data_IF_618637941616
#
_entry.id   IF_618637941616
#
_cell.length_a   1.000
_cell.length_b   1.000
_cell.length_c   1.000
_cell.angle_alpha   90.00
_cell.angle_beta   90.00
_cell.angle_gamma   90.00
#
_symmetry.space_group_name_H-M   'P 1'
#
loop_
_entity.id
_entity.type
_entity.pdbx_description
1 polymer ?
#
# COMPACT_ATOMS: atom_id res chain seq x y z
N UNK A 1 -41.04 12.21 -6.32
CA UNK A 1 -40.71 13.58 -6.93
C UNK A 1 -39.77 13.72 -7.47
N UNK A 2 -39.26 14.11 -8.71
CA UNK A 2 -38.08 14.14 -9.45
C UNK A 2 -37.86 15.48 -9.46
N UNK A 3 -36.23 15.91 -9.18
CA UNK A 3 -35.53 17.30 -9.32
C UNK A 3 -35.34 17.89 -8.03
N UNK A 4 -33.95 17.41 -7.56
CA UNK A 4 -33.27 17.84 -6.38
C UNK A 4 -32.00 17.36 -7.41
N UNK A 5 -31.71 17.26 -8.34
CA UNK A 5 -30.54 16.51 -8.71
C UNK A 5 -29.24 17.88 -8.56
N UNK A 6 -28.40 17.86 -8.51
CA UNK A 6 -26.69 18.63 -8.34
C UNK A 6 -27.21 19.77 -9.33
N UNK A 7 -26.87 21.37 -8.98
CA UNK A 7 -26.92 22.20 -9.98
C UNK A 7 -25.31 22.36 -10.42
N UNK A 8 -24.71 21.41 -11.11
CA UNK A 8 -23.59 21.35 -11.43
C UNK A 8 -23.01 22.42 -12.65
N UNK A 9 -24.14 22.73 -12.97
CA UNK A 9 -24.15 23.94 -14.11
C UNK A 9 -24.10 25.34 -13.40
N UNK A 10 -24.61 25.62 -12.45
CA UNK A 10 -24.70 26.36 -11.44
C UNK A 10 -23.44 26.90 -11.05
N UNK A 11 -22.84 26.00 -10.40
CA UNK A 11 -21.50 26.06 -9.42
C UNK A 11 -20.33 25.91 -11.00
N UNK A 12 -20.29 25.48 -11.89
CA UNK A 12 -19.52 25.51 -12.99
C UNK A 12 -19.75 26.57 -13.68
N UNK A 13 -21.19 27.22 -13.59
CA UNK A 13 -20.88 28.59 -14.03
C UNK A 13 -20.50 29.68 -13.09
N UNK A 14 -20.54 29.50 -11.52
CA UNK A 14 -19.93 30.46 -10.92
C UNK A 14 -18.75 30.29 -10.77
N UNK A 15 -17.98 29.00 -10.84
CA UNK A 15 -16.63 28.56 -11.31
C UNK A 15 -15.82 29.50 -11.96
N UNK A 16 -16.34 29.04 -13.40
CA UNK A 16 -15.81 30.27 -14.58
C UNK A 16 -16.00 31.64 -14.53
N UNK A 17 -17.19 32.18 -14.13
CA UNK A 17 -17.43 33.78 -14.00
C UNK A 17 -16.61 34.57 -12.61
N UNK A 18 -15.30 33.65 -11.99
CA UNK A 18 -15.07 33.63 -10.25
C UNK A 18 -13.49 33.66 -10.99
N UNK A 19 -13.29 32.73 -12.42
CA UNK A 19 -11.76 32.12 -12.31
C UNK A 19 -11.49 32.44 -13.87
N UNK A 20 -11.38 33.75 -14.40
CA UNK A 20 -11.06 34.09 -15.75
C UNK A 20 -9.43 34.19 -16.08
N UNK A 21 -8.87 34.26 -14.74
CA UNK A 21 -7.67 34.16 -14.69
C UNK A 21 -7.09 35.53 -15.41
N UNK A 22 -7.91 36.84 -15.92
CA UNK A 22 -6.89 37.79 -16.35
C UNK A 22 -7.62 39.09 -15.53
N UNK A 23 -8.19 39.03 -14.25
CA UNK A 23 -8.73 39.74 -13.46
C UNK A 23 -8.37 39.95 -12.11
N UNK A 24 -7.89 40.68 -11.72
CA UNK A 24 -7.11 40.50 -9.97
C UNK A 24 -7.95 39.95 -9.41
N UNK A 25 -7.13 38.90 -8.38
CA UNK A 25 -8.08 38.01 -7.49
C UNK A 25 -9.54 39.06 -6.30
N UNK A 26 -10.48 39.06 -6.89
CA UNK A 26 -11.64 39.56 -6.16
C UNK A 26 -12.11 38.52 -5.11
N UNK A 27 -11.75 39.54 -3.89
CA UNK A 27 -12.89 38.95 -2.65
C UNK A 27 -14.21 38.62 -2.54
N UNK A 28 -14.30 37.74 -2.59
CA UNK A 28 -15.69 36.49 -2.71
C UNK A 28 -16.51 37.91 -1.26
N UNK A 29 -17.42 38.26 -1.70
CA UNK A 29 -18.94 38.72 -0.68
C UNK A 29 -18.96 37.29 0.29
N UNK A 30 -18.90 38.15 1.60
CA UNK A 30 -19.58 37.30 2.67
C UNK A 30 -20.63 36.50 2.36
N UNK A 31 -21.32 37.03 1.46
CA UNK A 31 -22.92 36.13 1.09
C UNK A 31 -22.85 34.75 -0.05
N UNK A 32 -21.38 35.38 -1.30
CA UNK A 32 -20.90 34.28 -2.05
C UNK A 32 -20.51 33.15 -0.86
N UNK A 33 -19.41 33.31 0.10
CA UNK A 33 -19.24 32.30 0.62
C UNK A 33 -19.97 31.89 1.55
N UNK A 34 -21.12 32.00 2.05
CA UNK A 34 -21.77 31.70 2.74
C UNK A 34 -22.98 30.40 1.91
N UNK A 35 -23.15 30.95 0.60
CA UNK A 35 -23.68 30.25 0.18
C UNK A 35 -23.12 29.03 -0.90
N UNK A 36 -21.70 29.57 -0.92
CA UNK A 36 -20.73 28.02 -0.88
C UNK A 36 -20.46 27.00 0.00
N UNK A 37 -20.10 27.61 1.06
CA UNK A 37 -20.05 26.84 2.56
C UNK A 37 -22.16 25.93 2.20
N UNK A 38 -22.86 26.78 2.38
CA UNK A 38 -23.69 25.98 2.36
C UNK A 38 -24.26 25.06 1.69
N UNK A 39 -24.01 25.36 0.34
CA UNK A 39 -24.15 24.14 -0.66
C UNK A 39 -22.93 23.19 -0.71
N UNK A 40 -22.02 23.17 -0.54
CA UNK A 40 -20.80 22.33 -0.34
C UNK A 40 -21.60 21.57 1.45
N UNK A 41 -21.73 21.78 1.81
CA UNK A 41 -22.45 21.17 3.29
C UNK A 41 -23.65 20.48 3.42
N UNK A 42 -24.62 21.05 2.11
CA UNK A 42 -25.82 20.14 1.76
C UNK A 42 -25.56 18.98 0.69
N UNK A 43 -24.23 19.04 0.32
CA UNK A 43 -24.01 17.91 -0.65
C UNK A 43 -23.19 16.75 0.30
N UNK A 44 -22.19 17.31 1.30
CA UNK A 44 -21.67 16.29 2.29
C UNK A 44 -22.00 15.73 3.12
N UNK A 45 -22.23 13.85 2.92
CA UNK A 45 -22.54 13.16 4.04
C UNK A 45 -21.68 13.42 5.51
N UNK A 46 -22.74 13.93 6.18
CA UNK A 46 -21.91 14.10 7.29
C UNK A 46 -21.66 12.72 7.78
N UNK A 47 -20.17 12.09 7.76
CA UNK A 47 -19.97 10.77 7.75
C UNK A 47 -19.95 10.57 9.07
N UNK A 48 -19.50 11.12 9.66
CA UNK A 48 -19.68 10.53 11.28
C UNK A 48 -21.06 10.83 12.00
N UNK A 49 -21.85 11.32 11.27
CA UNK A 49 -23.50 10.87 11.62
C UNK A 49 -23.51 9.88 11.12
N UNK A 50 -23.25 9.23 10.14
CA UNK A 50 -23.99 7.96 8.96
C UNK A 50 -23.06 6.76 9.90
N UNK A 51 -21.87 7.30 10.37
CA UNK A 51 -20.81 6.15 10.74
C UNK A 51 -21.43 5.86 12.13
N UNK A 52 -22.33 6.76 13.44
CA UNK A 52 -22.77 6.86 14.62
C UNK A 52 -24.01 5.48 14.00
N UNK A 53 -24.74 5.92 13.27
CA UNK A 53 -25.65 5.34 12.60
C UNK A 53 -25.56 3.63 12.18
N UNK A 54 -24.81 3.46 11.54
CA UNK A 54 -23.81 2.09 11.79
C UNK A 54 -23.52 1.25 12.64
N UNK A 55 -23.25 2.20 13.78
CA UNK A 55 -22.44 2.20 15.15
C UNK A 55 -23.73 1.64 15.72
N UNK A 56 -24.82 2.30 15.25
CA UNK A 56 -26.24 1.79 16.36
C UNK A 56 -26.75 0.48 15.98
N UNK A 57 -26.46 0.41 14.37
CA UNK A 57 -26.88 -1.25 13.52
C UNK A 57 -26.13 -2.11 14.14
N UNK A 58 -24.95 -2.19 14.52
CA UNK A 58 -23.92 -2.86 15.26
C UNK A 58 -23.86 -3.30 16.19
N UNK A 59 -24.62 -2.30 17.22
CA UNK A 59 -25.17 -2.55 18.79
C UNK A 59 -26.51 -3.26 18.81
N UNK A 60 -27.07 -2.91 17.78
CA UNK A 60 -28.59 -3.83 18.16
C UNK A 60 -28.57 -5.29 17.97
N UNK A 61 -29.41 -6.23 19.26
CA UNK A 61 -29.25 -7.43 19.07
C UNK A 61 -29.48 -8.12 17.46
N UNK A 62 -29.19 -9.17 16.75
CA UNK A 62 -29.58 -9.89 15.81
C UNK A 62 -30.57 -10.61 15.54
N UNK A 63 -31.81 -11.08 16.98
CA UNK A 63 -33.17 -11.32 16.70
C UNK A 63 -33.91 -10.00 16.51
N UNK A 64 -33.60 -8.61 16.76
CA UNK A 64 -34.15 -7.32 16.06
C UNK A 64 -33.70 -7.11 15.50
N UNK A 65 -32.50 -7.36 14.78
CA UNK A 65 -32.52 -6.91 13.46
C UNK A 65 -33.16 -7.68 12.33
N UNK A 66 -33.16 -9.10 12.38
CA UNK A 66 -34.05 -10.27 11.93
C UNK A 66 -35.41 -9.90 12.00
N UNK A 67 -36.09 -9.58 13.03
CA UNK A 67 -37.44 -8.83 13.01
C UNK A 67 -37.93 -7.63 12.03
N UNK A 68 -36.79 -6.94 12.15
CA UNK A 68 -36.98 -5.96 11.27
C UNK A 68 -36.65 -6.08 9.40
N UNK A 69 -36.31 -7.36 9.72
CA UNK A 69 -36.23 -8.05 8.29
C UNK A 69 -34.70 -7.44 7.66
N UNK A 70 -33.61 -7.14 8.31
CA UNK A 70 -32.28 -6.64 7.97
C UNK A 70 -32.02 -8.04 7.41
N UNK A 71 -31.61 -8.11 6.49
CA UNK A 71 -30.51 -9.76 6.10
C UNK A 71 -29.42 -9.54 6.41
N UNK A 72 -28.23 -11.04 6.31
CA UNK A 72 -26.93 -10.68 6.45
C UNK A 72 -26.30 -10.25 4.99
N UNK A 73 -27.18 -10.23 4.27
CA UNK A 73 -26.32 -9.39 2.97
C UNK A 73 -26.74 -7.89 3.21
N UNK A 74 -27.80 -7.09 4.12
CA UNK A 74 -27.33 -5.62 3.97
C UNK A 74 -26.44 -5.50 5.51
N UNK A 75 -26.24 -6.01 6.28
CA UNK A 75 -25.19 -6.29 7.25
C UNK A 75 -23.77 -6.18 6.36
N UNK A 76 -23.32 -6.59 5.49
CA UNK A 76 -22.30 -7.12 4.44
C UNK A 76 -22.29 -5.12 3.69
N UNK A 77 -23.17 -5.17 2.92
CA UNK A 77 -23.34 -3.91 2.50
C UNK A 77 -23.32 -2.82 3.26
N UNK A 78 -23.50 -2.39 4.71
CA UNK A 78 -23.73 -1.78 5.42
C UNK A 78 -21.91 -1.70 6.16
N UNK A 79 -21.27 -2.94 6.26
CA UNK A 79 -19.53 -2.75 6.44
C UNK A 79 -19.12 -2.41 5.76
N UNK A 80 -19.27 -2.54 3.93
CA UNK A 80 -18.85 -2.28 3.38
C UNK A 80 -18.67 -0.60 3.00
N UNK A 81 -20.13 -0.24 3.04
CA UNK A 81 -19.52 1.23 3.29
C UNK A 81 -19.11 1.95 4.73
N UNK A 82 -19.51 1.13 5.86
CA UNK A 82 -18.20 1.88 6.61
C UNK A 82 -16.94 1.09 6.40
N UNK A 83 -16.51 0.55 5.64
CA UNK A 83 -15.13 0.30 5.41
C UNK A 83 -14.38 1.39 4.16
N UNK A 84 -15.23 2.03 3.49
CA UNK A 84 -15.10 3.17 2.40
C UNK A 84 -15.05 4.56 3.36
N UNK A 85 -16.05 4.61 4.71
CA UNK A 85 -15.66 5.92 5.46
C UNK A 85 -14.06 5.39 5.93
N UNK A 86 -14.07 4.17 6.64
CA UNK A 86 -12.40 4.41 7.11
C UNK A 86 -11.34 3.98 6.73
N UNK A 87 -11.91 4.74 5.42
CA UNK A 87 -10.23 4.26 4.52
C UNK A 87 -9.62 5.82 4.82
N UNK A 88 -10.07 7.14 5.13
CA UNK A 88 -9.85 8.06 6.24
C UNK A 88 -9.10 7.65 7.54
N UNK A 89 -7.80 7.91 7.58
CA UNK A 89 -7.50 7.59 9.29
C UNK A 89 -7.81 8.81 9.97
N UNK A 90 -8.81 9.63 9.60
CA UNK A 90 -8.99 10.55 11.06
C UNK A 90 -10.69 10.15 10.98
N UNK A 91 -11.24 8.74 10.08
CA UNK A 91 -12.36 8.48 10.36
C UNK A 91 -12.25 7.15 11.00
N UNK A 92 -11.15 6.75 10.95
CA UNK A 92 -10.60 5.43 11.28
C UNK A 92 -10.82 5.66 12.64
N UNK A 93 -9.96 6.67 13.54
CA UNK A 93 -9.83 7.29 14.46
C UNK A 93 -10.86 7.43 15.43
N UNK A 94 -11.79 7.94 14.67
CA UNK A 94 -13.25 8.43 15.14
C UNK A 94 -14.01 7.15 15.44
N UNK A 95 -14.03 5.91 14.58
CA UNK A 95 -14.71 5.03 14.97
C UNK A 95 -14.63 4.65 16.45
N UNK A 96 -13.50 4.40 16.94
CA UNK A 96 -13.62 4.68 17.95
C UNK A 96 -14.16 5.00 19.52
N UNK A 97 -13.76 6.34 18.96
CA UNK A 97 -14.52 7.56 19.63
C UNK A 97 -16.06 7.59 19.71
N UNK A 98 -16.40 7.02 18.53
CA UNK A 98 -18.35 7.02 18.77
C UNK A 98 -18.89 5.83 19.37
N UNK A 99 -17.65 4.60 19.80
CA UNK A 99 -18.06 3.57 20.58
C UNK A 99 -18.35 2.30 19.23
N UNK A 100 -17.72 2.41 17.89
CA UNK A 100 -18.32 1.58 17.02
C UNK A 100 -16.78 0.35 17.01
N UNK A 101 -16.05 0.82 17.40
CA UNK A 101 -15.06 -0.52 17.59
C UNK A 101 -15.07 -1.77 18.01
N UNK A 102 -16.07 -1.61 19.67
CA UNK A 102 -15.93 -3.00 19.98
C UNK A 102 -17.04 -3.45 18.92
N UNK A 103 -18.58 -2.98 18.46
CA UNK A 103 -19.44 -3.76 17.69
C UNK A 103 -18.76 -4.59 16.82
N UNK A 104 -17.78 -3.58 16.42
CA UNK A 104 -17.18 -3.94 14.71
C UNK A 104 -16.21 -5.49 15.12
N UNK A 105 -15.35 -5.41 16.64
CA UNK A 105 -14.98 -6.90 16.86
C UNK A 105 -15.59 -7.86 17.24
N UNK A 106 -17.31 -7.56 17.69
CA UNK A 106 -18.18 -8.52 17.90
C UNK A 106 -18.33 -9.03 17.03
N UNK A 107 -18.89 -8.21 15.81
CA UNK A 107 -18.98 -9.25 14.41
C UNK A 107 -18.09 -9.79 14.04
N UNK A 108 -16.66 -10.08 14.63
CA UNK A 108 -15.43 -11.13 14.25
C UNK A 108 -15.89 -12.45 14.44
N UNK A 109 -17.17 -12.63 15.81
CA UNK A 109 -17.60 -13.65 15.54
C UNK A 109 -18.95 -14.27 16.13
N UNK A 110 -19.23 -13.32 14.49
CA UNK A 110 -21.06 -13.86 13.82
C UNK A 110 -21.06 -14.75 13.31
N UNK A 111 -22.23 -15.49 13.65
CA UNK A 111 -22.39 -16.93 12.84
C UNK A 111 -22.27 -17.02 11.13
N UNK A 112 -22.39 -15.95 10.52
CA UNK A 112 -22.42 -15.94 9.16
C UNK A 112 -21.00 -15.22 8.87
N UNK A 113 -20.52 -16.01 7.92
CA UNK A 113 -19.21 -16.11 7.38
C UNK A 113 -18.69 -14.93 6.72
N UNK A 114 -19.59 -14.45 5.79
CA UNK A 114 -19.55 -12.80 5.06
C UNK A 114 -19.58 -12.02 5.85
N UNK A 115 -20.19 -11.84 7.12
CA UNK A 115 -20.45 -10.89 7.98
C UNK A 115 -18.97 -11.06 8.86
N UNK A 116 -18.17 -12.06 9.28
CA UNK A 116 -16.34 -11.99 9.80
C UNK A 116 -15.74 -11.69 9.21
N UNK A 117 -16.10 -12.02 7.26
CA UNK A 117 -14.69 -11.62 6.17
C UNK A 117 -14.92 -10.02 6.45
N UNK A 118 -16.41 -9.57 6.00
CA UNK A 118 -16.49 -7.83 5.97
C UNK A 118 -15.93 -7.41 6.86
N UNK A 119 -16.01 -7.91 8.14
CA UNK A 119 -15.58 -7.14 9.68
C UNK A 119 -14.23 -7.15 9.87
N UNK A 120 -13.86 -8.14 9.56
CA UNK A 120 -11.87 -8.54 9.44
C UNK A 120 -11.49 -7.51 8.49
N UNK A 121 -12.09 -7.26 6.98
CA UNK A 121 -11.73 -6.44 6.69
C UNK A 121 -11.53 -5.07 6.83
N UNK A 122 -12.93 -4.82 7.23
CA UNK A 122 -12.83 -3.01 8.56
C UNK A 122 -11.86 -3.11 8.90
N UNK A 123 -11.63 -3.87 9.67
CA UNK A 123 -10.36 -4.17 10.99
C UNK A 123 -9.24 -3.97 10.23
N UNK A 124 -8.75 -4.52 8.75
CA UNK A 124 -8.02 -4.08 8.36
C UNK A 124 -7.51 -3.03 7.94
N UNK A 125 -8.40 -2.30 7.38
CA UNK A 125 -8.63 -0.95 7.04
C UNK A 125 -8.61 0.12 8.10
N UNK A 126 -8.63 0.44 8.96
CA UNK A 126 -8.60 1.02 10.54
C UNK A 126 -7.36 0.88 11.05
N UNK A 127 -6.66 -0.48 11.13
CA UNK A 127 -5.19 -0.30 11.76
C UNK A 127 -4.30 -0.53 10.51
N UNK A 128 -4.29 -0.40 9.14
CA UNK A 128 -3.38 -0.22 8.55
C UNK A 128 -2.42 0.94 8.11
N UNK A 129 -1.47 0.80 8.83
CA UNK A 129 -0.52 2.16 8.87
C UNK A 129 -0.57 3.27 9.99
N UNK A 130 -1.92 2.77 10.49
CA UNK A 130 -2.33 3.80 11.99
C UNK A 130 -2.14 2.96 13.12
N UNK A 131 -1.00 3.83 13.62
CA UNK A 131 -0.53 3.44 15.05
C UNK A 131 -1.67 3.56 16.38
N UNK A 132 -2.24 4.07 16.34
CA UNK A 132 -3.56 4.46 17.29
C UNK A 132 -4.50 3.93 17.40
N UNK A 133 -5.00 3.65 16.05
CA UNK A 133 -5.66 2.46 15.90
C UNK A 133 -5.33 0.58 16.23
N UNK A 134 -4.26 0.72 15.64
CA UNK A 134 -3.24 -0.45 15.99
C UNK A 134 -3.45 -0.94 17.21
N UNK A 135 -2.87 0.39 18.31
CA UNK A 135 -3.20 0.47 19.54
C UNK A 135 -4.94 0.19 20.45
N UNK A 136 -5.43 0.72 19.75
CA UNK A 136 -7.16 0.60 20.55
C UNK A 136 -7.77 -0.24 19.80
N UNK A 137 -7.37 -1.26 19.00
CA UNK A 137 -7.87 -2.75 18.46
C UNK A 137 -7.11 -3.54 19.64
N UNK A 138 -5.21 -3.63 19.80
CA UNK A 138 -5.32 -4.49 20.77
C UNK A 138 -5.04 -4.41 22.17
N UNK A 139 -5.99 -2.84 22.70
CA UNK A 139 -6.33 -2.82 23.91
C UNK A 139 -7.85 -3.26 24.11
N UNK A 140 -8.66 -2.84 23.23
CA UNK A 140 -9.88 -3.98 23.10
C UNK A 140 -10.12 -5.63 22.89
N UNK A 141 -8.73 -5.87 22.79
CA UNK A 141 -8.37 -7.55 22.50
C UNK A 141 -8.88 -8.55 21.37
N UNK A 142 -8.82 -7.22 20.40
CA UNK A 142 -9.36 -7.54 19.34
C UNK A 142 -8.44 -8.38 18.12
N UNK A 143 -6.60 -8.76 19.00
CA UNK A 143 -6.62 -9.90 17.72
C UNK A 143 -6.41 -11.35 18.52
N UNK A 144 -7.56 -11.86 19.65
CA UNK A 144 -7.93 -13.08 19.91
C UNK A 144 -8.93 -13.93 18.60
N UNK A 145 -10.04 -12.96 18.29
CA UNK A 145 -10.65 -13.11 17.33
C UNK A 145 -10.54 -13.22 16.20
N UNK A 146 -9.57 -12.76 15.80
CA UNK A 146 -8.60 -12.46 14.49
C UNK A 146 -7.83 -13.85 14.36
N UNK A 147 -7.25 -14.52 15.61
CA UNK A 147 -6.50 -15.34 15.65
C UNK A 147 -7.28 -16.49 15.64
N UNK A 148 -8.40 -16.55 16.52
CA UNK A 148 -9.23 -17.73 15.98
C UNK A 148 -9.91 -17.67 14.72
N UNK A 149 -10.44 -16.91 14.10
CA UNK A 149 -10.82 -16.92 12.75
C UNK A 149 -9.48 -17.30 11.57
N UNK A 150 -8.55 -17.20 11.73
CA UNK A 150 -7.30 -17.27 10.79
C UNK A 150 -7.09 -18.77 11.45
N UNK A 151 -7.19 -19.41 12.23
CA UNK A 151 -6.59 -20.81 13.02
C UNK A 151 -7.78 -21.87 12.52
N UNK A 152 -8.95 -21.27 12.83
CA UNK A 152 -10.00 -22.15 12.73
C UNK A 152 -11.23 -22.13 12.30
N UNK A 153 -11.22 -21.07 11.22
CA UNK A 153 -12.66 -20.83 10.76
C UNK A 153 -13.07 -21.46 9.50
N UNK A 154 -13.73 -22.07 9.46
CA UNK A 154 -13.96 -23.12 8.16
C UNK A 154 -14.38 -22.47 6.88
N UNK A 155 -14.43 -21.63 6.45
CA UNK A 155 -14.13 -20.46 5.46
C UNK A 155 -12.92 -19.69 5.03
N UNK A 156 -12.11 -20.27 4.14
CA UNK A 156 -11.00 -19.67 3.66
C UNK A 156 -11.05 -17.97 3.41
N UNK A 157 -12.27 -17.49 3.03
CA UNK A 157 -12.09 -16.17 2.74
C UNK A 157 -12.09 -15.13 4.23
N UNK A 158 -12.82 -16.18 5.19
CA UNK A 158 -12.43 -15.34 6.70
C UNK A 158 -11.27 -15.79 7.03
N UNK A 159 -10.61 -16.85 6.76
CA UNK A 159 -9.06 -17.14 6.86
C UNK A 159 -8.30 -15.91 6.38
N UNK A 160 -8.62 -15.51 5.26
CA UNK A 160 -7.42 -14.82 4.06
C UNK A 160 -8.14 -13.52 4.96
N UNK A 161 -8.57 -13.02 5.09
CA UNK A 161 -9.44 -11.42 5.57
C UNK A 161 -8.57 -11.26 6.76
N UNK A 162 -8.92 -12.21 8.01
CA UNK A 162 -8.25 -12.38 9.35
C UNK A 162 -6.25 -12.26 9.39
N UNK A 163 -5.80 -13.50 8.41
CA UNK A 163 -4.55 -13.40 7.96
C UNK A 163 -4.13 -11.59 7.55
N UNK A 164 -4.77 -10.93 6.95
CA UNK A 164 -4.72 -9.19 6.73
C UNK A 164 -4.98 -8.68 7.58
N UNK A 165 -6.03 -8.48 8.10
CA UNK A 165 -6.12 -7.91 9.05
C UNK A 165 -4.96 -8.29 10.32
N UNK A 166 -4.41 -9.51 10.62
CA UNK A 166 -3.05 -9.38 11.75
C UNK A 166 -2.08 -9.33 10.75
N UNK A 167 -1.67 -9.36 10.10
CA UNK A 167 -0.84 -8.64 8.99
C UNK A 167 -0.95 -7.09 9.13
N UNK A 168 -1.86 -6.24 8.96
CA UNK A 168 -1.68 -4.57 9.23
C UNK A 168 -1.50 -4.52 10.65
N UNK A 169 -1.96 -5.38 11.61
CA UNK A 169 -2.25 -4.61 13.25
C UNK A 169 -0.77 -4.86 13.80
N UNK A 170 -0.30 -6.25 13.23
CA UNK A 170 1.45 -5.86 13.86
C UNK A 170 2.32 -5.69 12.98
N UNK A 171 2.33 -4.63 11.98
CA UNK A 171 3.29 -3.72 11.59
C UNK A 171 3.54 -3.05 12.09
N UNK A 172 4.99 -3.12 12.28
CA UNK A 172 5.33 -1.71 13.08
C UNK A 172 4.86 -1.46 14.82
N UNK A 173 4.48 -2.92 14.55
CA UNK A 173 3.92 -2.90 16.10
C UNK A 173 4.54 -3.66 17.42
N UNK A 174 5.30 -3.82 17.82
CA UNK A 174 6.22 -4.67 18.78
C UNK A 174 5.68 -5.72 19.75
N UNK A 175 4.57 -4.58 20.80
CA UNK A 175 3.37 -5.51 21.07
C UNK A 175 2.66 -6.72 20.69
N UNK A 176 2.61 -6.27 19.28
CA UNK A 176 1.50 -6.68 18.80
C UNK A 176 2.44 -8.14 17.52
N UNK A 177 3.27 -7.85 17.44
CA UNK A 177 4.55 -8.84 17.30
C UNK A 177 4.46 -9.98 18.78
N UNK A 178 5.04 -9.12 19.19
CA UNK A 178 5.08 -10.25 20.58
C UNK A 178 3.83 -10.87 21.29
N UNK A 179 2.37 -10.47 20.90
CA UNK A 179 1.53 -11.18 21.55
C UNK A 179 0.76 -12.36 20.22
N UNK A 180 1.26 -11.45 19.16
CA UNK A 180 1.34 -12.70 18.06
C UNK A 180 2.20 -14.11 18.13
N UNK A 181 3.40 -13.93 19.07
CA UNK A 181 4.33 -15.07 18.86
C UNK A 181 3.47 -16.05 20.01
N UNK A 182 3.33 -14.91 20.97
CA UNK A 182 2.64 -15.50 22.31
C UNK A 182 1.49 -16.88 22.26
N UNK A 183 0.83 -16.07 21.31
CA UNK A 183 -0.13 -17.08 20.67
C UNK A 183 0.07 -18.05 19.94
N UNK A 184 1.24 -18.20 19.51
CA UNK A 184 1.58 -19.43 18.38
C UNK A 184 1.11 -18.76 16.81
N UNK A 185 1.69 -17.87 16.83
CA UNK A 185 0.81 -17.31 15.19
C UNK A 185 1.66 -17.88 14.33
N UNK A 186 3.38 -18.03 14.41
CA UNK A 186 3.80 -19.32 13.54
C UNK A 186 3.54 -20.67 12.85
N UNK A 187 2.49 -21.22 14.07
CA UNK A 187 2.11 -22.47 13.98
C UNK A 187 0.76 -22.38 12.87
N UNK A 188 0.42 -20.95 12.97
CA UNK A 188 -0.70 -21.14 12.46
C UNK A 188 -0.56 -20.43 10.58
N UNK A 189 0.88 -19.83 10.69
CA UNK A 189 1.35 -19.11 9.42
C UNK A 189 1.98 -20.70 8.59
N UNK A 190 2.31 -21.59 9.25
CA UNK A 190 2.51 -22.94 8.62
C UNK A 190 1.40 -23.19 7.94
N UNK A 191 0.55 -23.45 8.82
CA UNK A 191 -0.68 -23.95 8.36
C UNK A 191 -1.25 -23.34 6.94
N UNK A 192 -1.29 -22.08 7.25
CA UNK A 192 -1.89 -21.34 6.05
C UNK A 192 -0.97 -21.59 4.73
N UNK A 193 0.19 -22.01 4.74
CA UNK A 193 0.61 -22.29 3.45
C UNK A 193 0.66 -23.47 3.22
N UNK A 194 0.17 -24.45 3.97
CA UNK A 194 -0.33 -25.65 3.27
C UNK A 194 -1.39 -25.83 3.01
N UNK A 195 -2.62 -24.28 3.34
CA UNK A 195 -3.49 -24.43 1.82
C UNK A 195 -3.14 -24.17 0.51
N UNK A 196 -4.25 -24.63 -0.18
CA UNK A 196 -4.79 -24.80 -1.61
C UNK A 196 -4.48 -23.39 -2.32
N UNK A 197 -4.85 -22.40 -1.12
CA UNK A 197 -5.22 -20.80 -1.71
C UNK A 197 -3.65 -20.07 -2.19
N UNK A 198 -3.99 -19.53 -2.73
CA UNK A 198 -2.18 -18.72 -3.55
C UNK A 198 -2.39 -17.52 -2.68
N UNK A 199 -3.50 -16.50 -3.11
CA UNK A 199 -4.01 -15.48 -1.99
C UNK A 199 -3.44 -15.68 -0.11
N UNK A 200 -3.78 -16.97 0.68
CA UNK A 200 -3.42 -17.06 1.74
C UNK A 200 -2.07 -17.11 1.93
N UNK A 201 -1.56 -18.22 1.06
CA UNK A 201 -0.38 -18.51 0.75
C UNK A 201 0.65 -17.12 0.44
N UNK A 202 0.37 -16.22 -0.19
CA UNK A 202 1.44 -15.23 -0.36
C UNK A 202 0.99 -14.49 0.33
N UNK A 203 -0.14 -14.14 1.00
CA UNK A 203 -0.15 -13.10 2.67
C UNK A 203 0.56 -13.50 3.65
N UNK A 204 0.29 -14.69 3.81
CA UNK A 204 1.63 -15.49 4.95
C UNK A 204 3.36 -15.65 4.77
N UNK A 205 3.36 -15.57 3.24
CA UNK A 205 4.87 -15.79 2.67
C UNK A 205 5.38 -14.02 3.33
N UNK A 206 4.45 -13.03 3.10
CA UNK A 206 4.95 -11.70 3.24
C UNK A 206 5.22 -11.46 4.60
N UNK A 207 4.31 -11.98 5.51
CA UNK A 207 3.83 -11.86 6.91
C UNK A 207 5.28 -12.16 7.57
N UNK A 208 5.76 -13.65 7.34
CA UNK A 208 6.69 -14.31 7.49
C UNK A 208 7.85 -13.47 7.39
N UNK A 209 8.03 -12.94 5.97
CA UNK A 209 9.42 -12.11 5.57
C UNK A 209 9.24 -11.23 6.36
N UNK A 210 8.32 -10.22 6.51
CA UNK A 210 8.11 -8.43 7.37
C UNK A 210 8.73 -9.36 9.06
N UNK A 211 8.40 -10.46 9.49
CA UNK A 211 8.72 -10.96 10.94
C UNK A 211 10.08 -11.41 10.88
N UNK A 212 10.69 -12.13 10.07
CA UNK A 212 12.49 -12.18 9.73
C UNK A 212 12.90 -11.12 9.68
N UNK A 213 12.83 -9.88 8.86
CA UNK A 213 13.26 -8.92 8.87
C UNK A 213 13.37 -7.51 10.30
N UNK A 214 12.06 -7.86 11.02
CA UNK A 214 11.97 -6.99 12.28
C UNK A 214 12.66 -8.03 13.62
N UNK A 215 13.47 -9.12 13.27
CA UNK A 215 13.36 -9.77 14.15
C UNK A 215 14.32 -11.27 13.99
N UNK A 216 15.82 -11.17 13.45
CA UNK A 216 16.59 -12.04 13.23
C UNK A 216 16.23 -13.18 14.25
N UNK A 217 16.00 -13.01 15.25
CA UNK A 217 15.74 -14.58 16.06
C UNK A 217 14.66 -14.93 16.07
N UNK A 218 13.93 -14.67 15.25
CA UNK A 218 12.80 -15.45 14.58
C UNK A 218 12.74 -16.41 13.61
N UNK A 219 14.12 -16.47 13.23
CA UNK A 219 14.77 -17.19 12.17
C UNK A 219 15.30 -18.60 12.69
N UNK A 220 15.32 -18.82 14.08
CA UNK A 220 15.50 -20.11 14.72
C UNK A 220 13.83 -20.88 14.54
N UNK A 221 13.10 -20.08 14.83
CA UNK A 221 11.66 -20.63 15.32
C UNK A 221 10.77 -20.96 13.63
N UNK A 222 11.52 -20.01 12.75
CA UNK A 222 11.12 -20.54 11.47
C UNK A 222 11.92 -21.56 10.71
N UNK A 223 13.04 -22.01 11.11
CA UNK A 223 13.69 -23.13 10.71
C UNK A 223 13.39 -24.66 10.95
N UNK A 224 13.05 -24.31 13.01
CA UNK A 224 12.39 -25.65 13.25
C UNK A 224 10.98 -25.73 13.21
N UNK A 225 10.08 -24.86 12.75
CA UNK A 225 8.97 -25.30 12.38
C UNK A 225 8.92 -25.89 10.70
N UNK A 226 10.22 -26.12 9.85
CA UNK A 226 9.98 -26.04 9.08
C UNK A 226 10.18 -25.44 7.57
N UNK A 227 9.42 -24.22 8.06
CA UNK A 227 9.22 -22.81 6.66
C UNK A 227 10.40 -23.33 5.58
N UNK A 228 11.22 -23.34 5.98
CA UNK A 228 12.76 -24.13 4.94
C UNK A 228 12.03 -25.29 3.38
N UNK A 229 11.51 -25.73 4.02
CA UNK A 229 11.01 -26.79 3.19
C UNK A 229 9.87 -26.65 2.43
N UNK A 230 8.94 -25.86 3.27
CA UNK A 230 7.67 -25.68 2.61
C UNK A 230 8.06 -24.68 1.67
N UNK A 231 8.74 -23.53 1.88
CA UNK A 231 9.03 -22.18 0.69
C UNK A 231 9.96 -23.11 -0.47
N UNK A 232 10.51 -23.96 -0.40
CA UNK A 232 11.39 -24.80 -1.65
C UNK A 232 10.25 -24.94 -2.37
N UNK A 233 9.15 -25.80 -1.63
CA UNK A 233 7.74 -26.22 -2.59
C UNK A 233 7.45 -25.39 -2.95
N UNK A 234 6.80 -24.06 -2.29
CA UNK A 234 6.55 -23.13 -2.71
C UNK A 234 7.14 -22.31 -3.82
N UNK A 235 8.40 -22.76 -4.23
CA UNK A 235 9.10 -21.80 -5.13
C UNK A 235 8.98 -22.42 -6.28
N UNK A 236 8.28 -23.61 -6.29
CA UNK A 236 7.90 -24.47 -7.61
C UNK A 236 6.80 -24.13 -8.16
N UNK A 237 5.71 -22.82 -7.58
CA UNK A 237 4.55 -22.72 -7.53
C UNK A 237 4.28 -22.40 -9.09
N UNK A 238 2.80 -22.39 -9.69
CA UNK A 238 2.37 -21.97 -10.68
C UNK A 238 2.17 -20.40 -10.62
N UNK A 239 2.00 -20.19 -9.66
CA UNK A 239 1.80 -18.46 -9.08
C UNK A 239 2.95 -17.92 -8.39
N UNK A 240 3.04 -16.99 -9.61
CA UNK A 240 4.58 -16.14 -9.54
C UNK A 240 4.09 -15.42 -8.08
N UNK A 241 3.18 -14.51 -7.87
CA UNK A 241 3.61 -13.65 -6.04
C UNK A 241 4.07 -15.31 -5.23
N UNK A 242 3.28 -15.97 -5.39
CA UNK A 242 3.82 -17.31 -4.02
C UNK A 242 5.30 -17.65 -4.31
N UNK A 243 5.20 -17.62 -5.72
CA UNK A 243 6.78 -18.07 -6.66
C UNK A 243 7.81 -16.93 -5.44
N UNK A 244 7.77 -16.09 -5.86
CA UNK A 244 7.75 -14.70 -5.24
C UNK A 244 8.61 -14.41 -3.94
N UNK A 245 7.46 -14.38 -2.90
CA UNK A 245 7.46 -14.08 -2.23
C UNK A 245 7.88 -15.33 -1.08
N UNK A 246 8.03 -16.89 -1.45
CA UNK A 246 8.60 -17.84 -1.53
C UNK A 246 10.50 -17.89 -0.98
N UNK A 247 10.74 -17.41 -2.75
CA UNK A 247 12.11 -16.90 -2.43
C UNK A 247 12.78 -15.75 -1.51
N UNK A 248 11.71 -14.81 -1.49
CA UNK A 248 12.28 -13.72 -1.08
C UNK A 248 12.37 -13.97 0.74
N UNK A 249 11.37 -15.52 1.37
CA UNK A 249 11.52 -15.92 2.37
C UNK A 249 12.73 -16.76 2.92
N UNK A 250 12.87 -17.48 1.88
CA UNK A 250 14.50 -18.38 1.37
C UNK A 250 15.04 -17.42 1.95
N UNK A 251 15.64 -16.39 1.01
CA UNK A 251 16.73 -15.65 0.64
C UNK A 251 16.80 -14.55 2.59
N UNK A 252 15.92 -14.50 3.05
CA UNK A 252 16.04 -13.66 4.49
C UNK A 252 16.35 -14.31 5.46
N UNK A 253 15.92 -16.38 5.30
CA UNK A 253 16.83 -17.05 6.12
C UNK A 253 18.10 -17.67 5.57
N UNK A 254 18.47 -17.65 4.61
CA UNK A 254 19.72 -17.16 3.96
C UNK A 254 20.62 -16.52 4.42
N UNK A 255 20.22 -15.05 4.63
CA UNK A 255 20.71 -13.93 5.05
C UNK A 255 21.53 -13.79 6.15
N UNK A 256 20.57 -15.50 7.01
CA UNK A 256 20.83 -15.03 8.85
C UNK A 256 22.25 -15.56 8.78
N UNK A 257 23.10 -14.85 9.02
CA UNK A 257 24.49 -15.60 9.21
C UNK A 257 24.24 -15.79 11.03
N UNK A 258 23.78 -15.46 11.51
CA UNK A 258 23.78 -15.94 13.38
C UNK A 258 23.64 -17.04 13.54
N UNK A 259 23.49 -18.29 12.95
CA UNK A 259 24.20 -19.56 13.47
C UNK A 259 25.15 -20.01 12.60
N UNK A 260 26.30 -20.19 13.46
CA UNK A 260 27.34 -21.37 12.83
C UNK A 260 27.21 -22.33 12.32
N UNK A 261 25.58 -22.70 12.19
CA UNK A 261 25.42 -23.94 11.20
C UNK A 261 25.54 -22.93 9.78
N UNK A 262 26.32 -23.58 9.17
CA UNK A 262 25.80 -23.50 7.55
C UNK A 262 24.57 -24.75 7.31
N UNK A 263 24.34 -25.96 7.97
CA UNK A 263 23.13 -26.38 7.93
C UNK A 263 21.64 -25.39 7.54
N UNK A 264 21.55 -24.17 6.98
CA UNK A 264 20.88 -23.28 6.87
C UNK A 264 19.81 -23.63 5.98
N UNK A 265 20.42 -24.81 5.28
CA UNK A 265 18.98 -25.88 4.61
C UNK A 265 19.69 -27.01 5.02
N UNK A 266 18.99 -27.97 5.38
CA UNK A 266 19.53 -29.84 5.67
C UNK A 266 19.16 -29.98 4.07
N UNK A 267 18.81 -29.23 2.94
CA UNK A 267 18.38 -29.90 1.81
C UNK A 267 18.74 -29.08 0.94
N UNK A 268 20.17 -28.56 1.26
CA UNK A 268 20.95 -27.98 -0.27
C UNK A 268 20.71 -28.28 -1.80
N UNK A 269 21.12 -29.51 -1.57
CA UNK A 269 20.95 -30.11 -2.85
C UNK A 269 19.46 -29.89 -3.81
N UNK A 270 18.69 -30.11 -2.76
CA UNK A 270 17.07 -29.80 -3.57
C UNK A 270 16.79 -28.22 -3.45
N UNK A 271 17.21 -27.42 -2.91
CA UNK A 271 17.49 -25.97 -3.19
C UNK A 271 18.17 -25.73 -4.26
N UNK A 272 19.33 -26.43 -4.58
CA UNK A 272 20.04 -26.15 -5.68
C UNK A 272 19.27 -26.68 -6.88
N UNK A 273 18.28 -27.68 -7.38
CA UNK A 273 18.15 -28.32 -7.83
C UNK A 273 16.90 -27.35 -8.39
N UNK A 274 16.36 -27.16 -7.04
CA UNK A 274 14.89 -25.65 -7.40
C UNK A 274 15.20 -24.93 -8.13
N UNK A 275 16.49 -24.06 -8.08
CA UNK A 275 16.98 -22.72 -8.11
C UNK A 275 17.30 -23.15 -9.97
N UNK A 276 17.89 -23.95 -10.02
CA UNK A 276 18.32 -24.36 -11.71
C UNK A 276 17.07 -24.98 -12.39
N UNK A 277 16.18 -25.43 -12.13
CA UNK A 277 14.89 -25.26 -12.75
C UNK A 277 14.32 -23.67 -12.79
N UNK A 278 14.35 -23.07 -11.77
CA UNK A 278 14.09 -21.78 -12.17
C UNK A 278 14.55 -20.97 -13.50
N UNK A 279 15.82 -21.35 -13.21
CA UNK A 279 17.12 -20.22 -13.49
C UNK A 279 16.85 -21.03 -14.65
N UNK A 280 16.30 -21.60 -15.35
CA UNK A 280 16.62 -22.67 -16.74
C UNK A 280 15.15 -22.76 -17.23
N UNK A 281 13.74 -21.72 -16.71
CA UNK A 281 12.34 -22.05 -16.96
C UNK A 281 12.47 -20.29 -16.93
N UNK A 282 13.27 -19.61 -15.95
CA UNK A 282 13.60 -18.16 -16.82
C UNK A 282 14.04 -17.92 -17.60
N UNK A 283 15.23 -18.36 -18.41
CA UNK A 283 15.89 -18.58 -19.42
C UNK A 283 15.42 -18.83 -20.73
N UNK A 284 13.98 -19.60 -20.57
CA UNK A 284 12.93 -19.95 -21.52
C UNK A 284 11.91 -18.96 -21.68
N UNK A 285 11.67 -18.31 -21.23
CA UNK A 285 10.50 -17.11 -21.48
C UNK A 285 10.91 -15.90 -22.35
N UNK A 286 9.52 -15.87 -22.41
CA UNK A 286 9.89 -14.05 -23.76
C UNK A 286 10.26 -13.05 -23.30
N UNK A 287 10.42 -11.93 -23.91
CA UNK A 287 11.11 -10.67 -23.17
C UNK A 287 9.83 -10.23 -22.25
N UNK A 288 8.56 -10.26 -23.02
CA UNK A 288 7.91 -10.00 -22.32
C UNK A 288 7.16 -10.30 -21.09
N UNK A 289 7.41 -11.45 -21.22
CA UNK A 289 7.53 -12.50 -19.55
C UNK A 289 8.32 -11.94 -18.56
N UNK A 290 9.87 -12.07 -19.03
CA UNK A 290 10.78 -11.77 -18.56
C UNK A 290 10.64 -9.91 -17.73
N UNK A 291 10.17 -9.44 -18.42
CA UNK A 291 9.68 -8.08 -17.41
C UNK A 291 8.93 -8.27 -16.10
N UNK A 292 7.64 -9.24 -16.84
CA UNK A 292 7.01 -9.28 -15.14
C UNK A 292 7.87 -10.36 -14.53
N UNK A 293 8.31 -11.12 -14.53
CA UNK A 293 9.47 -12.03 -13.55
C UNK A 293 10.83 -11.31 -13.10
N UNK A 294 10.60 -10.10 -13.04
CA UNK A 294 11.85 -9.10 -12.84
C UNK A 294 12.22 -9.68 -11.51
N UNK A 295 11.23 -9.32 -10.60
CA UNK A 295 11.30 -10.14 -8.97
C UNK A 295 12.12 -10.74 -8.89
N UNK A 296 11.53 -12.10 -9.47
CA UNK A 296 11.49 -13.35 -9.63
C UNK A 296 13.29 -13.45 -10.15
N UNK A 297 13.82 -13.12 -11.20
CA UNK A 297 14.98 -12.57 -11.17
C UNK A 297 15.95 -12.56 -10.45
N UNK A 298 15.58 -11.23 -10.05
CA UNK A 298 17.06 -10.88 -8.95
C UNK A 298 16.49 -11.21 -7.14
N UNK A 299 15.45 -12.23 -7.11
CA UNK A 299 15.34 -12.98 -6.01
C UNK A 299 16.51 -14.46 -6.14
N UNK A 300 15.96 -14.84 -7.19
CA UNK A 300 17.19 -15.92 -7.79
C UNK A 300 18.76 -16.07 -7.45
N UNK A 301 18.73 -15.00 -8.33
CA UNK A 301 20.60 -14.53 -7.83
C UNK A 301 20.52 -14.51 -6.91
N UNK A 302 19.78 -13.62 -5.98
CA UNK A 302 20.42 -13.35 -4.85
C UNK A 302 20.89 -14.48 -3.65
N UNK A 303 19.25 -15.15 -3.95
CA UNK A 303 19.65 -16.15 -3.31
C UNK A 303 20.57 -17.20 -3.73
N UNK A 304 20.74 -17.50 -4.66
CA UNK A 304 21.93 -18.28 -5.21
C UNK A 304 23.33 -17.74 -4.84
N UNK A 305 23.76 -16.44 -4.78
CA UNK A 305 24.80 -15.64 -4.54
C UNK A 305 24.59 -15.97 -2.43
N UNK A 306 23.53 -15.78 -1.80
CA UNK A 306 23.93 -15.82 -0.81
C UNK A 306 23.92 -17.36 -0.40
N UNK A 307 23.90 -18.07 -0.88
CA UNK A 307 23.32 -19.99 -0.51
C UNK A 307 24.96 -20.61 -0.83
N UNK A 308 25.85 -20.20 -1.77
CA UNK A 308 26.59 -20.66 -3.15
C UNK A 308 27.94 -20.07 -2.85
N UNK A 309 27.98 -18.60 -2.47
CA UNK A 309 28.99 -17.18 -2.88
C UNK A 309 29.67 -17.07 -4.59
N UNK A 310 28.22 -17.59 -5.35
CA UNK A 310 29.07 -17.27 -6.92
C UNK A 310 27.69 -16.84 -7.55
N UNK A 311 27.95 -16.16 -8.32
CA UNK A 311 27.15 -15.73 -9.35
C UNK A 311 26.34 -16.37 -10.22
N UNK A 312 24.88 -16.37 -10.50
CA UNK A 312 24.17 -17.48 -11.22
C UNK A 312 24.35 -17.34 -12.54
N UNK A 313 23.91 -18.47 -13.08
CA UNK A 313 23.95 -18.24 -14.42
C UNK A 313 23.16 -17.33 -15.41
N UNK A 314 22.11 -16.71 -14.61
CA UNK A 314 21.21 -15.70 -15.03
C UNK A 314 22.33 -14.15 -15.31
N UNK A 315 23.32 -13.97 -14.59
CA UNK A 315 24.35 -13.00 -14.70
C UNK A 315 24.95 -13.31 -15.94
N UNK A 316 25.11 -14.51 -16.02
CA UNK A 316 26.14 -14.47 -17.70
C UNK A 316 25.57 -14.63 -18.99
N UNK A 317 24.26 -14.63 -18.57
CA UNK A 317 23.12 -14.57 -19.70
C UNK A 317 22.93 -13.14 -19.72
N UNK A 318 22.98 -12.40 -18.97
CA UNK A 318 22.73 -10.65 -18.93
C UNK A 318 21.06 -10.38 -18.42
N UNK A 319 21.06 -11.84 -17.88
CA UNK A 319 19.01 -11.71 -17.20
C UNK A 319 18.84 -11.28 -16.22
N UNK A 320 19.98 -11.04 -15.43
CA UNK A 320 19.73 -9.96 -14.01
C UNK A 320 19.53 -8.73 -14.12
N UNK A 321 18.64 -8.34 -13.48
CA UNK A 321 18.43 -6.99 -13.44
C UNK A 321 18.97 -6.38 -12.20
N UNK A 322 20.04 -5.73 -11.84
CA UNK A 322 20.26 -5.21 -11.18
C UNK A 322 20.20 -3.67 -10.29
N UNK A 323 20.36 -3.65 -9.03
CA UNK A 323 19.86 -2.49 -8.42
C UNK A 323 19.80 -1.63 -9.02
N UNK A 324 19.72 -0.36 -9.43
CA UNK A 324 20.35 0.46 -9.92
C UNK A 324 20.11 0.90 -11.64
N UNK A 325 19.80 -0.21 -12.16
CA UNK A 325 19.54 -0.18 -13.80
C UNK A 325 18.28 1.21 -14.08
N UNK A 326 17.19 0.76 -13.20
CA UNK A 326 16.71 2.19 -13.61
C UNK A 326 16.80 3.83 -13.69
N UNK A 327 17.30 3.68 -15.13
CA UNK A 327 16.92 4.78 -16.03
C UNK A 327 16.22 4.24 -17.14
N UNK A 328 15.27 3.56 -17.40
CA UNK A 328 14.56 4.00 -18.40
C UNK A 328 14.38 5.75 -18.18
N UNK A 329 14.84 6.15 -18.50
CA UNK A 329 15.46 8.11 -18.94
C UNK A 329 13.31 7.91 -19.41
N UNK A 330 12.91 9.25 -18.58
CA UNK A 330 11.62 9.43 -19.31
C UNK A 330 11.82 10.19 -20.75
N UNK A 331 10.99 9.73 -21.44
CA UNK A 331 11.64 10.14 -22.79
C UNK A 331 11.83 11.21 -22.93
N UNK A 332 12.81 11.88 -23.54
CA UNK A 332 13.29 13.36 -23.59
C UNK A 332 11.93 13.97 -23.61
N UNK A 333 12.15 14.99 -22.63
CA UNK A 333 10.72 15.83 -22.52
C UNK A 333 10.80 16.88 -24.12
N UNK A 334 10.13 16.69 -24.58
CA UNK A 334 9.79 17.17 -26.10
C UNK A 334 9.47 18.18 -26.27
N UNK A 335 8.27 18.57 -24.63
CA UNK A 335 7.35 19.70 -24.66
C UNK A 335 8.09 20.81 -23.76
N UNK A 336 9.25 20.55 -22.76
CA UNK A 336 9.42 21.17 -21.76
C UNK A 336 9.90 22.40 -22.46
N UNK A 337 10.67 22.08 -23.88
CA UNK A 337 11.01 23.63 -24.22
C UNK A 337 10.38 24.39 -24.94
N UNK A 338 9.39 24.06 -25.43
CA UNK A 338 8.24 24.61 -26.33
C UNK A 338 6.88 25.20 -25.58
N UNK A 339 6.78 24.94 -24.39
CA UNK A 339 5.64 25.27 -23.29
C UNK A 339 6.22 25.62 -21.81
N UNK A 340 6.65 26.96 -21.88
CA UNK A 340 7.48 27.12 -21.00
C UNK A 340 6.55 29.03 -20.88
N UNK A 341 5.08 28.90 -20.25
CA UNK A 341 4.46 29.99 -19.88
C UNK A 341 5.48 30.99 -19.43
N UNK A 342 5.07 32.42 -20.55
CA UNK A 342 6.69 33.32 -20.22
C UNK A 342 6.43 34.38 -18.61
N UNK A 343 5.66 33.46 -17.75
CA UNK A 343 5.29 33.80 -16.39
C UNK A 343 6.07 33.66 -15.19
N UNK A 344 6.86 32.19 -15.47
CA UNK A 344 7.98 31.93 -14.80
C UNK A 344 9.48 31.92 -14.87
N UNK A 345 9.80 32.49 -15.49
CA UNK A 345 11.25 33.13 -15.78
C UNK A 345 11.64 34.39 -14.86
N UNK A 346 10.89 34.73 -14.48
CA UNK A 346 10.95 36.12 -13.55
C UNK A 346 11.46 36.01 -12.05
N UNK A 347 10.98 34.92 -11.40
CA UNK A 347 10.94 34.68 -10.25
C UNK A 347 12.26 34.26 -9.52
N UNK A 348 13.52 33.54 -9.69
CA UNK A 348 14.45 32.87 -9.47
C UNK A 348 15.69 33.97 -9.67
N UNK A 349 15.85 34.73 -8.74
CA UNK A 349 16.68 35.34 -8.56
C UNK A 349 17.75 34.66 -7.27
N UNK A 350 19.19 33.99 -7.87
CA UNK A 350 19.77 33.40 -6.89
C UNK A 350 19.85 34.24 -5.88
N UNK A 351 20.18 33.75 -4.49
CA UNK A 351 21.37 34.50 -3.36
C UNK A 351 22.52 35.03 -3.44
N UNK A 352 22.79 36.41 -3.33
CA UNK A 352 23.73 37.29 -3.91
C UNK A 352 24.82 36.82 -2.59
N UNK A 353 25.82 36.14 -3.22
CA UNK A 353 27.18 36.44 -2.37
C UNK A 353 27.87 37.73 -2.16
N UNK A 354 27.88 37.92 -1.66
CA UNK A 354 29.01 39.81 -1.51
C UNK A 354 29.86 39.93 -2.20
N UNK A 355 30.16 41.04 -2.55
CA UNK A 355 31.28 41.53 -3.28
C UNK A 355 31.76 42.50 -1.81
N UNK A 356 33.59 41.88 -1.90
CA UNK A 356 34.04 42.73 -1.17
C UNK A 356 34.60 43.02 -2.58
N UNK A 357 35.29 44.72 -2.51
CA UNK A 357 36.12 45.71 -3.51
C UNK A 357 36.94 45.04 -3.96
N UNK A 358 37.45 45.30 -5.39
CA UNK A 358 38.64 46.57 -5.80
C UNK A 358 38.56 46.59 -7.59
N UNK A 359 37.85 48.02 -7.65
CA UNK A 359 39.10 48.91 -8.46
C UNK A 359 39.19 48.63 -10.31
N UNK A 360 38.52 49.25 -10.99
CA UNK A 360 39.53 50.33 -11.98
C UNK A 360 39.54 49.97 -13.59
N UNK A 361 38.57 50.84 -14.38
CA UNK A 361 39.05 51.36 -15.44
C UNK A 361 38.36 50.26 -16.90
N UNK A 362 37.66 51.25 -17.68
CA UNK A 362 38.12 52.02 -18.82
C UNK A 362 36.26 52.04 -20.06
N UNK A 363 35.95 52.95 -20.09
CA UNK A 363 35.03 54.22 -20.68
C UNK A 363 35.01 53.52 -22.21
N UNK A 364 33.83 53.91 -22.69
CA UNK A 364 33.34 54.10 -24.29
C UNK A 364 32.73 53.13 -24.84
N UNK A 365 31.83 52.80 -25.95
CA UNK A 365 30.58 54.14 -26.71
C UNK A 365 29.97 53.18 -26.50
N UNK A 366 28.53 53.87 -26.73
CA UNK A 366 26.99 53.76 -27.64
C UNK A 366 26.97 54.98 -28.69
N UNK A 367 26.94 54.54 -29.77
CA UNK A 367 25.65 55.10 -30.44
C UNK A 367 24.50 54.33 -31.18
N UNK A 368 23.88 54.31 -32.11
CA UNK A 368 22.67 55.49 -31.89
C UNK A 368 21.13 54.28 -32.53
N UNK A 369 20.21 55.08 -32.48
CA UNK A 369 19.05 54.60 -33.06
C UNK A 369 19.21 55.19 -34.51
N UNK A 370 17.84 55.12 -35.10
CA UNK A 370 17.63 55.43 -36.21
C UNK A 370 17.57 55.45 -37.78
N UNK A 371 16.98 54.68 -38.24
CA UNK A 371 16.35 54.74 -39.80
C UNK A 371 15.36 53.72 -40.59
N UNK A 372 14.41 54.34 -40.52
CA UNK A 372 13.26 53.25 -41.27
C UNK A 372 13.01 53.68 -42.84
N UNK A 373 12.73 53.01 -43.79
CA UNK A 373 11.52 52.22 -44.48
C UNK A 373 12.34 52.79 -45.89
N UNK A 374 12.02 52.71 -46.73
CA UNK A 374 12.75 52.61 -48.28
C UNK A 374 11.41 53.59 -49.46
N UNK A 375 12.08 54.27 -50.43
CA UNK A 375 12.21 54.14 -51.82
C UNK A 375 11.04 54.93 -52.09
N UNK A 376 10.82 55.41 -53.75
CA UNK A 376 10.44 55.79 -54.56
C UNK A 376 10.66 57.16 -54.56
N UNK A 377 10.75 57.43 -56.41
CA UNK A 377 11.10 56.76 -57.24
C UNK A 377 10.49 57.92 -58.87
N UNK A 378 11.62 58.52 -59.28
CA UNK A 378 12.09 59.38 -60.14
C UNK A 378 10.81 61.00 -59.36
#
# INVERSE_FOLDING_TARGET
>A
MAGDGVKWDGLLKWSLAHSDGTNPPRNLSEEDRKWFMEAMQAQSVDVVKRMKEITLVMKTPEDVLEAQGVTPADIQDMLDELQEHVESIDMANDLHSIGGLVPLLGYLKNSNAGIRAKAAEVVTTIVQNNPKSQQLVMEANGLEPLLSNFTSDPDETVRTKSLGAISSLIRHNKPGIAAFRLANGYGALRDALGSANARSQRKALNLIQYLLQENNSDCNIVKELGFPRIMMHLASSEDSDVREAALGGLLEIARDRTSESNAVLAEEDKLKQVLQDRIEGISSMTPEDLGAAREERQLVDSLWNACYNEPSSLRDKGLVVLPGEDTSQPPPDVAGKFFEPPLRAWTAKPPSEERSDSDVDKKKTAPLLLGAGPSGGS
#
